data_IF_696687764999
#
_entry.id   IF_696687764999
#
_cell.length_a   1.000
_cell.length_b   1.000
_cell.length_c   1.000
_cell.angle_alpha   90.00
_cell.angle_beta   90.00
_cell.angle_gamma   90.00
#
_symmetry.space_group_name_H-M   'P 1'
#
loop_
_entity.id
_entity.type
_entity.pdbx_description
1 polymer ?
#
# COMPACT_ATOMS: atom_id res chain seq x y z
N UNK A 1 -4.11 -2.94 17.90
CA UNK A 1 -3.36 -1.32 18.71
C UNK A 1 -2.88 -1.99 19.71
N UNK A 2 -3.33 -2.57 21.01
CA UNK A 2 -2.31 -2.68 21.80
C UNK A 2 -0.95 -3.21 22.07
N UNK A 3 -0.50 -4.16 21.34
CA UNK A 3 0.71 -4.60 21.03
C UNK A 3 1.60 -3.82 20.03
N UNK A 4 1.19 -2.79 19.75
CA UNK A 4 1.81 -1.78 18.57
C UNK A 4 2.25 -0.44 19.90
N UNK A 5 1.46 -0.47 21.16
CA UNK A 5 2.09 0.63 22.06
C UNK A 5 3.23 0.18 22.96
N UNK A 6 2.90 -1.17 22.82
CA UNK A 6 3.93 -1.70 23.85
C UNK A 6 5.78 -1.27 22.86
N UNK A 7 5.73 -1.21 22.08
CA UNK A 7 6.99 -1.01 21.12
C UNK A 7 7.39 0.68 21.56
N UNK A 8 7.02 1.19 22.11
CA UNK A 8 6.91 3.17 22.09
C UNK A 8 7.00 2.94 23.37
N UNK A 9 6.94 2.01 24.76
CA UNK A 9 6.94 2.29 25.77
C UNK A 9 8.02 3.22 26.90
N UNK A 10 9.34 2.78 25.92
CA UNK A 10 10.44 3.48 26.46
C UNK A 10 10.59 4.90 25.98
N UNK A 11 9.92 5.17 24.91
CA UNK A 11 10.88 6.61 24.41
C UNK A 11 9.73 7.72 24.62
N UNK A 12 10.24 9.07 24.84
CA UNK A 12 9.20 10.14 25.32
C UNK A 12 7.99 10.43 25.02
N UNK A 13 8.16 10.17 23.67
CA UNK A 13 6.51 10.15 22.86
C UNK A 13 5.17 9.39 23.50
N UNK A 14 5.88 8.19 24.20
CA UNK A 14 4.87 7.92 25.11
C UNK A 14 4.65 8.13 26.34
N UNK A 15 4.83 9.56 26.79
CA UNK A 15 4.68 10.01 28.05
C UNK A 15 3.41 10.73 27.31
N UNK A 16 2.82 11.03 26.21
CA UNK A 16 1.80 12.24 25.22
C UNK A 16 1.13 11.26 25.48
N UNK A 17 0.04 10.63 26.49
CA UNK A 17 -1.38 9.69 26.03
C UNK A 17 -2.09 10.17 25.04
N UNK A 18 -2.32 12.07 24.88
CA UNK A 18 -3.20 12.03 23.92
C UNK A 18 -2.54 11.83 22.39
N UNK A 19 -1.43 12.23 22.15
CA UNK A 19 -0.37 12.09 21.05
C UNK A 19 -1.25 10.78 20.88
N UNK A 20 -0.14 9.85 21.47
CA UNK A 20 -0.69 8.43 21.00
C UNK A 20 -2.10 7.54 20.57
N UNK A 21 -3.02 7.82 21.13
CA UNK A 21 -4.46 7.76 20.97
C UNK A 21 -4.71 8.60 19.67
N UNK A 22 -4.21 9.54 19.46
CA UNK A 22 -4.82 10.67 17.92
C UNK A 22 -3.96 9.89 16.87
N UNK A 23 -2.46 9.63 16.84
CA UNK A 23 -1.54 9.42 16.44
C UNK A 23 -1.23 7.88 15.62
N UNK A 24 -1.61 6.76 16.75
CA UNK A 24 -1.23 5.85 16.65
C UNK A 24 -1.79 4.68 16.03
N UNK A 25 -1.95 4.15 14.41
CA UNK A 25 -2.59 3.32 14.20
C UNK A 25 -3.60 3.53 13.26
N UNK A 26 -3.65 5.17 12.88
CA UNK A 26 -4.84 5.90 12.67
C UNK A 26 -4.73 6.13 11.15
N UNK A 27 -3.88 5.98 10.78
CA UNK A 27 -3.72 6.19 8.58
C UNK A 27 -3.97 4.98 8.10
N UNK A 28 -4.68 4.73 7.28
CA UNK A 28 -3.83 3.34 6.11
C UNK A 28 -2.58 4.03 5.87
N UNK A 29 -1.99 2.86 5.91
CA UNK A 29 -0.17 2.64 5.47
C UNK A 29 -0.21 1.63 3.70
N UNK A 30 0.13 1.90 2.95
CA UNK A 30 0.46 0.92 1.93
C UNK A 30 2.52 0.73 2.35
N UNK A 31 2.52 -0.08 2.31
CA UNK A 31 3.93 -0.78 2.60
C UNK A 31 4.57 -1.12 1.01
N UNK A 32 5.33 -0.91 0.39
CA UNK A 32 6.16 -1.50 -1.16
C UNK A 32 7.72 -1.44 -0.74
N UNK A 33 8.54 -3.01 -1.15
CA UNK A 33 9.63 -2.74 -1.00
C UNK A 33 10.04 -3.36 -2.37
N UNK A 34 11.10 -2.88 -2.79
CA UNK A 34 11.87 -2.78 -4.35
C UNK A 34 13.12 -4.36 -3.96
N UNK A 35 13.18 -4.86 -3.13
CA UNK A 35 14.46 -5.76 -2.82
C UNK A 35 14.51 -7.17 -4.04
N UNK A 36 15.71 -7.39 -4.35
CA UNK A 36 15.76 -8.12 -5.44
C UNK A 36 14.89 -8.89 -6.22
N UNK A 37 14.79 -8.28 -7.12
CA UNK A 37 13.98 -7.83 -8.72
C UNK A 37 14.88 -8.91 -9.76
N UNK A 38 14.57 -10.21 -10.08
CA UNK A 38 14.76 -10.87 -11.08
C UNK A 38 13.89 -10.45 -12.94
N UNK A 39 12.90 -9.93 -12.35
CA UNK A 39 12.05 -9.27 -13.86
C UNK A 39 10.71 -8.31 -13.04
N UNK A 40 11.47 -7.28 -13.19
CA UNK A 40 10.80 -6.30 -12.55
C UNK A 40 9.54 -6.09 -12.81
N UNK A 41 8.82 -6.31 -14.20
CA UNK A 41 7.24 -6.29 -14.02
C UNK A 41 6.67 -7.22 -13.52
N UNK A 42 7.03 -8.01 -13.56
CA UNK A 42 6.18 -9.94 -13.04
C UNK A 42 6.30 -9.54 -11.57
N UNK A 43 7.27 -8.95 -10.75
CA UNK A 43 7.69 -8.33 -9.59
C UNK A 43 6.61 -7.37 -9.23
N UNK A 44 6.57 -6.43 -9.53
CA UNK A 44 5.75 -5.73 -9.55
C UNK A 44 4.31 -6.08 -9.48
N UNK A 45 3.53 -6.51 -10.68
CA UNK A 45 2.37 -7.28 -10.73
C UNK A 45 2.13 -8.12 -9.49
N UNK A 46 2.99 -9.27 -9.28
CA UNK A 46 2.39 -9.71 -8.13
C UNK A 46 2.54 -9.07 -6.48
N UNK A 47 3.58 -8.47 -6.33
CA UNK A 47 3.07 -6.91 -5.34
C UNK A 47 1.86 -6.45 -5.20
N UNK A 48 1.68 -6.21 -6.43
CA UNK A 48 0.45 -5.17 -6.81
C UNK A 48 -0.65 -6.13 -6.11
N UNK A 49 -1.04 -7.34 -6.82
CA UNK A 49 -2.00 -7.98 -6.20
C UNK A 49 -1.85 -8.83 -4.73
N UNK A 50 -0.39 -9.01 -4.30
CA UNK A 50 -0.36 -9.02 -2.87
C UNK A 50 -1.32 -7.95 -1.95
N UNK A 51 -0.74 -6.50 -2.75
CA UNK A 51 -1.00 -5.29 -1.88
C UNK A 51 -2.58 -5.50 -1.89
N UNK A 52 -3.73 -6.30 -2.78
CA UNK A 52 -5.01 -5.92 -3.22
C UNK A 52 -5.82 -6.88 -2.44
N UNK A 53 -4.97 -8.15 -2.08
CA UNK A 53 -4.75 -9.38 -1.57
C UNK A 53 -5.59 -9.17 0.48
N UNK A 54 -3.81 -8.05 0.53
CA UNK A 54 -3.64 -7.66 1.78
C UNK A 54 -5.31 -6.29 2.28
N UNK A 55 -5.92 -5.79 1.48
CA UNK A 55 -6.54 -4.83 1.47
C UNK A 55 -8.29 -5.30 0.48
N UNK A 56 -8.50 -6.96 0.84
CA UNK A 56 -9.83 -7.45 0.18
C UNK A 56 -10.83 -7.21 0.95
N UNK A 57 -11.09 -7.02 2.33
CA UNK A 57 -11.98 -6.34 3.08
C UNK A 57 -12.61 -5.41 2.49
N UNK A 58 -12.02 -4.19 1.59
CA UNK A 58 -12.60 -3.36 1.53
C UNK A 58 -14.21 -3.93 0.20
N UNK A 59 -13.36 -4.50 -0.30
CA UNK A 59 -14.55 -5.07 -1.55
C UNK A 59 -15.88 -6.19 -0.80
N UNK A 60 -15.26 -6.52 0.44
CA UNK A 60 -16.19 -7.45 1.57
C UNK A 60 -17.34 -6.83 2.11
N UNK A 61 -17.10 -5.05 1.98
CA UNK A 61 -17.67 -3.87 2.70
C UNK A 61 -18.43 -3.53 2.25
N UNK A 62 -18.72 -3.68 0.34
CA UNK A 62 -19.20 -3.32 -0.62
C UNK A 62 -19.65 -1.67 -0.68
N UNK A 63 -18.10 -1.00 -0.32
CA UNK A 63 -18.03 0.09 -0.28
C UNK A 63 -17.28 0.78 -1.85
N UNK A 64 -17.39 -0.23 -2.70
CA UNK A 64 -16.87 -0.33 -4.22
C UNK A 64 -17.63 -0.09 -5.17
N UNK A 65 -17.63 1.07 -5.87
CA UNK A 65 -19.09 0.87 -7.19
C UNK A 65 -18.61 -0.63 -8.53
N UNK A 66 -19.83 -1.20 -8.95
CA UNK A 66 -19.71 -1.94 -10.36
C UNK A 66 -18.07 -2.37 -10.62
N UNK A 67 -17.63 -0.79 -11.76
CA UNK A 67 -16.60 -0.60 -12.23
C UNK A 67 -15.25 -1.20 -11.36
N UNK A 68 -15.20 -0.44 -10.23
CA UNK A 68 -13.88 -0.81 -8.96
C UNK A 68 -14.44 -2.31 -8.77
N UNK A 69 -14.95 -2.53 -8.34
CA UNK A 69 -14.80 -4.06 -8.19
C UNK A 69 -14.34 -5.37 -9.24
N UNK A 70 -14.86 -5.02 -10.37
CA UNK A 70 -14.05 -5.85 -10.92
C UNK A 70 -12.80 -5.18 -11.71
N UNK A 71 -12.11 -3.93 -11.59
CA UNK A 71 -10.89 -3.57 -11.79
C UNK A 71 -9.83 -4.64 -10.40
N UNK A 72 -10.87 -3.98 -9.04
CA UNK A 72 -10.13 -4.95 -7.93
C UNK A 72 -10.11 -6.13 -8.13
N UNK A 73 -10.75 -6.72 -8.78
CA UNK A 73 -10.71 -8.33 -8.76
C UNK A 73 -9.74 -8.94 -9.89
N UNK A 74 -9.89 -7.99 -11.20
CA UNK A 74 -8.40 -8.15 -12.14
C UNK A 74 -7.33 -8.20 -11.79
N UNK A 75 -6.84 -6.79 -10.66
CA UNK A 75 -5.83 -7.15 -10.01
C UNK A 75 -5.25 -8.15 -8.88
N UNK A 76 -6.56 -8.18 -8.19
CA UNK A 76 -6.28 -9.47 -7.28
C UNK A 76 -5.82 -10.59 -8.09
N UNK A 77 -5.99 -10.95 -9.19
CA UNK A 77 -6.10 -11.91 -10.02
C UNK A 77 -4.71 -11.73 -10.88
N UNK A 78 -4.37 -10.63 -11.17
CA UNK A 78 -2.78 -10.24 -11.80
C UNK A 78 -3.50 -10.27 -13.10
N UNK A 79 -4.59 -10.27 -13.94
CA UNK A 79 -5.07 -10.12 -14.94
C UNK A 79 -4.88 -8.97 -16.07
N UNK A 80 -4.59 -7.95 -14.98
CA UNK A 80 -4.53 -6.65 -15.45
C UNK A 80 -4.02 -6.25 -16.68
N UNK A 81 -4.30 -5.10 -17.26
CA UNK A 81 -3.17 -5.24 -18.45
C UNK A 81 -2.10 -3.83 -17.51
N UNK A 82 -0.97 -3.33 -18.73
CA UNK A 82 0.01 -2.39 -17.61
C UNK A 82 -0.18 -1.03 -18.02
N UNK A 83 -1.52 -0.73 -18.36
CA UNK A 83 -1.95 0.56 -18.52
C UNK A 83 -2.65 0.93 -16.85
N UNK A 84 -3.73 -0.30 -16.48
CA UNK A 84 -4.07 -0.46 -15.18
C UNK A 84 -3.16 -0.91 -14.45
N UNK A 85 -2.17 -1.79 -14.86
CA UNK A 85 -1.01 -1.63 -13.32
C UNK A 85 -0.08 -0.47 -13.32
N UNK A 86 -0.15 0.63 -13.82
CA UNK A 86 0.18 1.72 -13.29
C UNK A 86 -0.43 2.24 -12.50
N UNK A 87 -1.71 2.39 -12.90
CA UNK A 87 -2.75 3.07 -11.91
C UNK A 87 -3.29 2.75 -10.72
N UNK A 88 -2.63 1.03 -10.03
CA UNK A 88 -2.91 0.69 -9.26
C UNK A 88 -2.96 1.06 -7.96
N UNK A 89 -1.57 1.60 -7.67
CA UNK A 89 -1.26 2.15 -6.28
C UNK A 89 -2.14 3.75 -6.43
N UNK A 90 -2.62 4.42 -7.07
CA UNK A 90 -3.52 5.28 -7.35
C UNK A 90 -4.69 4.82 -7.16
N UNK A 91 -4.89 3.96 -7.16
CA UNK A 91 -6.86 3.08 -7.25
C UNK A 91 -6.81 2.64 -6.28
N UNK A 92 -5.96 1.74 -5.17
CA UNK A 92 -5.87 1.06 -3.98
C UNK A 92 -5.61 2.72 -3.15
N UNK A 93 -4.76 3.34 -2.91
CA UNK A 93 -4.87 4.39 -2.43
C UNK A 93 -6.38 5.25 -2.24
N UNK A 94 -7.12 5.45 -3.64
CA UNK A 94 -8.61 6.16 -3.47
C UNK A 94 -9.48 5.33 -2.53
N UNK A 95 -9.25 3.73 -2.51
CA UNK A 95 -10.46 3.23 -2.23
C UNK A 95 -9.65 2.71 -0.47
N UNK A 96 -8.25 3.25 -0.03
CA UNK A 96 -8.81 3.20 1.51
C UNK A 96 -8.94 4.63 1.91
N UNK A 97 -8.82 5.78 1.30
CA UNK A 97 -9.41 7.09 1.22
C UNK A 97 -10.80 6.90 1.93
N UNK A 98 -10.88 6.34 0.64
CA UNK A 98 -12.54 6.04 1.07
C UNK A 98 -13.67 5.40 2.25
N UNK A 99 -12.80 4.51 2.40
CA UNK A 99 -12.95 3.26 3.33
C UNK A 99 -12.62 3.88 4.75
N UNK A 100 -11.54 4.19 4.77
CA UNK A 100 -10.72 4.98 6.21
C UNK A 100 -11.32 6.57 6.39
N UNK A 101 -11.57 7.55 5.45
CA UNK A 101 -12.16 9.00 5.64
C UNK A 101 -10.54 9.45 6.07
N UNK A 102 -9.69 8.92 5.53
CA UNK A 102 -8.34 9.35 6.12
C UNK A 102 -7.29 9.40 4.86
N UNK A 103 -6.28 10.44 4.94
CA UNK A 103 -5.20 10.76 4.37
C UNK A 103 -4.54 9.18 3.78
N UNK A 104 -4.05 8.24 2.92
CA UNK A 104 -2.86 7.42 3.09
C UNK A 104 -1.54 8.01 2.61
N UNK A 105 -1.05 7.04 3.30
CA UNK A 105 0.69 6.90 3.83
C UNK A 105 1.41 6.18 2.87
N UNK A 106 2.08 6.17 1.92
CA UNK A 106 3.21 5.58 1.18
C UNK A 106 4.26 5.22 1.97
N UNK A 107 4.85 3.97 2.16
CA UNK A 107 5.62 3.98 2.64
C UNK A 107 6.48 2.65 1.40
N UNK A 108 7.80 3.74 0.76
CA UNK A 108 8.62 2.77 -0.01
C UNK A 108 10.01 2.63 0.17
N UNK A 109 10.19 1.52 0.31
CA UNK A 109 11.93 0.80 0.89
C UNK A 109 12.35 0.62 -0.50
N UNK A 110 13.61 0.61 -0.57
CA UNK A 110 14.44 0.62 -1.60
C UNK A 110 14.08 1.02 -3.03
N UNK A 111 13.50 2.72 -2.95
CA UNK A 111 13.55 3.23 -4.06
C UNK A 111 14.15 3.31 -5.52
N UNK A 112 15.92 3.52 -5.07
CA UNK A 112 16.70 3.97 -5.36
C UNK A 112 17.12 2.40 -6.67
N UNK A 113 16.57 1.12 -6.06
CA UNK A 113 16.88 -0.16 -7.08
C UNK A 113 16.59 -0.07 -8.37
N UNK A 114 15.35 0.02 -7.77
CA UNK A 114 14.63 0.22 -9.62
C UNK A 114 15.43 1.32 -10.55
N UNK A 115 15.90 2.45 -9.94
CA UNK A 115 16.23 3.48 -10.65
C UNK A 115 17.92 2.92 -11.33
N UNK A 116 18.72 2.66 -10.37
CA UNK A 116 19.69 2.26 -10.60
C UNK A 116 19.93 0.53 -11.35
N UNK A 117 18.87 -0.12 -11.34
CA UNK A 117 18.93 -1.73 -12.65
C UNK A 117 17.66 -1.02 -13.85
N UNK A 118 17.37 -0.06 -13.77
CA UNK A 118 16.50 0.91 -15.16
C UNK A 118 16.90 0.86 -16.50
N UNK A 119 18.56 0.93 -16.40
CA UNK A 119 19.87 1.67 -17.35
C UNK A 119 18.99 2.78 -17.81
N UNK A 120 19.99 3.81 -17.25
CA UNK A 120 20.46 5.12 -18.04
C UNK A 120 19.26 6.42 -17.04
N UNK A 121 19.54 5.82 -15.59
CA UNK A 121 19.26 6.97 -14.81
C UNK A 121 20.29 7.87 -14.27
N UNK A 122 21.46 7.84 -14.66
CA UNK A 122 22.78 8.65 -14.35
C UNK A 122 23.49 8.68 -15.81
N UNK A 123 23.06 8.87 -17.11
CA UNK A 123 23.70 9.04 -18.26
C UNK A 123 22.56 10.21 -18.46
#
# INVERSE_FOLDING_TARGET
KEQKRALFKSLKVAQFDWFIKLHLGNWPVIYVSFKSWKSMLSSIRKRISDLYQEHRYIMDNKKLHKNDESLFTKTLDGTIDNSYLMDALSSMSRYLHEYFGKQVIFLIDEYDWPMEHAGNFYD
#
